data_IF_490787583642
#
_entry.id   IF_490787583642
#
_cell.length_a   1.000
_cell.length_b   1.000
_cell.length_c   1.000
_cell.angle_alpha   90.00
_cell.angle_beta   90.00
_cell.angle_gamma   90.00
#
_symmetry.space_group_name_H-M   'P 1'
#
loop_
_entity.id
_entity.type
_entity.pdbx_description
1 polymer ?
#
# COMPACT_ATOMS: atom_id res chain seq x y z
N UNK A 1 -16.39 16.96 6.99
CA UNK A 1 -16.72 18.07 5.99
C UNK A 1 -17.36 17.98 4.66
N UNK A 2 -17.82 19.29 3.98
CA UNK A 2 -18.76 19.08 3.17
C UNK A 2 -17.97 19.24 1.85
N UNK A 3 -17.72 18.24 0.83
CA UNK A 3 -17.53 18.04 -0.38
C UNK A 3 -18.12 18.42 -1.67
N UNK A 4 -18.09 19.59 -2.59
CA UNK A 4 -18.76 19.66 -3.58
C UNK A 4 -18.43 18.61 -4.78
N UNK A 5 -19.69 17.14 -4.34
CA UNK A 5 -19.18 16.26 -5.45
C UNK A 5 -20.81 16.32 -5.27
N UNK A 6 -21.07 15.85 -6.40
CA UNK A 6 -22.48 14.95 -6.96
C UNK A 6 -22.66 13.53 -6.51
N UNK A 7 -23.37 12.70 -6.17
CA UNK A 7 -23.49 11.35 -6.42
C UNK A 7 -24.73 11.29 -7.20
N UNK A 8 -24.38 10.29 -8.71
CA UNK A 8 -25.51 10.10 -9.31
C UNK A 8 -26.20 8.52 -9.12
N UNK A 9 -25.43 7.52 -8.60
CA UNK A 9 -26.15 6.30 -7.95
C UNK A 9 -25.81 5.67 -6.52
N UNK A 10 -26.16 4.84 -5.89
CA UNK A 10 -25.91 4.41 -4.56
C UNK A 10 -23.98 4.04 -4.16
N UNK A 11 -23.79 3.23 -4.89
CA UNK A 11 -22.09 3.18 -5.63
C UNK A 11 -21.18 5.14 -5.08
N UNK A 12 -21.66 5.79 -5.75
CA UNK A 12 -21.15 6.43 -5.71
C UNK A 12 -21.41 7.85 -4.26
N UNK A 13 -22.61 7.48 -3.88
CA UNK A 13 -23.03 7.72 -2.15
C UNK A 13 -21.80 7.25 -1.65
N UNK A 14 -21.76 5.63 -1.36
CA UNK A 14 -20.93 5.06 -0.39
C UNK A 14 -19.25 6.13 -0.76
N UNK A 15 -19.16 6.13 -1.60
CA UNK A 15 -17.63 6.77 -1.73
C UNK A 15 -17.88 8.28 -1.64
N UNK A 16 -18.88 8.99 -1.78
CA UNK A 16 -18.93 10.48 -1.40
C UNK A 16 -18.67 10.77 0.14
N UNK A 17 -19.25 9.71 1.01
CA UNK A 17 -19.95 9.64 2.16
C UNK A 17 -18.69 9.26 2.89
N UNK A 18 -17.90 8.14 2.20
CA UNK A 18 -16.40 7.80 2.77
C UNK A 18 -15.46 9.16 2.71
N UNK A 19 -15.66 9.89 1.84
CA UNK A 19 -14.65 10.89 1.20
C UNK A 19 -15.08 12.11 2.68
N UNK A 20 -16.16 12.53 2.53
CA UNK A 20 -16.71 12.83 3.62
C UNK A 20 -16.04 13.13 5.08
N UNK A 21 -15.68 11.97 5.15
CA UNK A 21 -16.08 11.52 6.83
C UNK A 21 -14.10 11.18 7.12
N UNK A 22 -13.44 11.12 6.03
CA UNK A 22 -12.10 10.62 6.06
C UNK A 22 -11.24 11.49 5.39
N UNK A 23 -11.65 12.61 4.40
CA UNK A 23 -10.56 13.60 3.29
C UNK A 23 -10.05 14.18 4.18
N UNK A 24 -8.96 14.49 4.29
CA UNK A 24 -8.59 15.53 5.34
C UNK A 24 -8.51 17.37 4.51
N UNK A 25 -8.35 18.38 5.31
CA UNK A 25 -8.75 19.70 4.88
C UNK A 25 -7.87 20.42 3.19
N UNK A 26 -6.74 19.91 2.94
CA UNK A 26 -6.21 19.52 2.15
C UNK A 26 -6.78 19.08 0.83
N UNK A 27 -6.98 17.87 1.12
CA UNK A 27 -7.94 17.39 0.31
C UNK A 27 -9.60 17.65 -0.61
N UNK A 28 -10.16 18.60 0.89
CA UNK A 28 -11.08 18.62 0.35
C UNK A 28 -11.17 19.74 -0.48
N UNK A 29 -9.91 20.50 0.17
CA UNK A 29 -9.84 21.98 -1.10
C UNK A 29 -9.55 21.79 -2.19
N UNK A 30 -9.07 20.57 -2.68
CA UNK A 30 -8.37 20.00 -3.86
C UNK A 30 -9.55 19.35 -4.78
N UNK A 31 -10.83 19.03 -4.19
CA UNK A 31 -11.91 17.98 -4.72
C UNK A 31 -12.45 19.39 -4.91
N UNK A 32 -13.20 20.55 -3.78
CA UNK A 32 -14.05 21.56 -4.30
C UNK A 32 -13.43 22.69 -4.88
N UNK A 33 -12.05 22.89 -5.03
CA UNK A 33 -11.43 24.20 -5.86
C UNK A 33 -11.03 23.45 -7.05
N UNK A 34 -10.38 22.35 -7.16
CA UNK A 34 -9.76 21.72 -7.91
C UNK A 34 -8.47 22.08 -8.10
N UNK A 35 -7.56 21.74 -8.72
CA UNK A 35 -6.13 21.69 -8.94
C UNK A 35 -5.65 22.48 -9.98
N UNK A 36 -4.35 23.46 -10.35
CA UNK A 36 -3.64 23.74 -11.19
C UNK A 36 -3.44 23.08 -12.17
N UNK A 37 -3.57 23.01 -13.44
CA UNK A 37 -2.49 22.23 -14.52
C UNK A 37 -2.24 23.29 -15.87
N UNK A 38 -1.45 22.88 -16.41
CA UNK A 38 -0.32 23.66 -17.04
C UNK A 38 -0.98 22.53 -18.66
N UNK A 39 -1.25 23.20 -19.62
CA UNK A 39 -1.53 22.33 -20.84
C UNK A 39 -1.98 23.79 -22.31
N UNK A 40 -0.97 23.19 -22.90
CA UNK A 40 -0.90 24.39 -24.13
C UNK A 40 -0.65 25.85 -24.13
N UNK A 41 0.50 26.10 -22.86
CA UNK A 41 1.00 26.96 -22.33
C UNK A 41 0.00 27.95 -21.85
N UNK A 42 -1.44 27.44 -21.86
CA UNK A 42 -2.49 28.00 -20.63
C UNK A 42 -2.63 26.91 -18.70
N UNK A 43 -2.78 28.26 -18.38
CA UNK A 43 -2.70 27.41 -16.78
C UNK A 43 -4.53 27.05 -17.00
N UNK A 44 -5.22 26.31 -16.48
CA UNK A 44 -6.17 25.43 -16.11
C UNK A 44 -5.97 24.57 -14.73
N UNK A 45 -7.74 24.85 -14.96
CA UNK A 45 -8.18 24.27 -13.06
C UNK A 45 -9.00 22.52 -13.67
N UNK A 46 -8.08 21.93 -12.82
CA UNK A 46 -8.40 20.48 -13.32
C UNK A 46 -9.46 19.80 -11.95
N UNK A 47 -10.48 19.44 -12.63
CA UNK A 47 -11.63 19.19 -11.27
C UNK A 47 -11.90 17.65 -11.92
N UNK A 48 -12.14 16.83 -10.40
CA UNK A 48 -12.15 15.43 -10.78
C UNK A 48 -13.53 15.23 -10.15
N UNK A 49 -14.08 14.13 -10.47
CA UNK A 49 -15.63 13.83 -10.54
C UNK A 49 -16.02 12.35 -10.02
N UNK A 50 -16.97 12.19 -9.29
CA UNK A 50 -17.74 10.54 -8.38
C UNK A 50 -17.21 9.87 -9.92
N UNK A 51 -17.86 10.42 -11.10
CA UNK A 51 -18.20 9.42 -12.16
C UNK A 51 -16.59 9.31 -12.97
N UNK A 52 -15.63 10.29 -12.73
CA UNK A 52 -14.08 10.11 -13.35
C UNK A 52 -13.32 9.16 -12.44
N UNK A 53 -14.02 9.20 -10.95
CA UNK A 53 -13.39 7.87 -10.12
C UNK A 53 -14.10 6.50 -10.75
N UNK A 54 -15.11 6.49 -10.54
CA UNK A 54 -15.66 5.03 -11.10
C UNK A 54 -15.03 4.51 -12.33
N UNK A 55 -14.79 5.28 -13.46
CA UNK A 55 -14.03 4.84 -14.49
C UNK A 55 -12.67 4.38 -14.00
N UNK A 56 -11.42 5.70 -13.31
CA UNK A 56 -10.59 4.98 -12.50
C UNK A 56 -10.56 3.84 -11.71
N UNK A 57 -11.07 3.79 -10.66
CA UNK A 57 -11.45 2.38 -10.02
C UNK A 57 -11.42 1.15 -10.85
N UNK A 58 -12.54 1.01 -12.27
CA UNK A 58 -12.60 0.27 -13.07
C UNK A 58 -11.43 -0.45 -13.83
N UNK A 59 -10.59 0.63 -14.20
CA UNK A 59 -8.99 0.46 -14.63
C UNK A 59 -8.57 -0.04 -13.99
N UNK A 60 -7.95 0.49 -12.57
CA UNK A 60 -7.48 -0.12 -11.46
C UNK A 60 -7.91 -1.71 -11.43
N UNK A 61 -9.16 -2.15 -11.43
CA UNK A 61 -9.89 -3.72 -10.88
C UNK A 61 -9.32 -4.42 -12.08
N UNK A 62 -9.22 -3.70 -13.59
CA UNK A 62 -8.73 -4.71 -14.85
C UNK A 62 -7.39 -4.72 -14.34
N UNK A 63 -6.47 -4.04 -14.24
CA UNK A 63 -5.38 -4.48 -14.11
C UNK A 63 -5.07 -5.14 -13.19
N UNK A 64 -5.57 -5.34 -11.54
CA UNK A 64 -5.59 -6.19 -10.90
C UNK A 64 -5.59 -7.84 -11.64
N UNK A 65 -6.60 -7.94 -12.22
CA UNK A 65 -7.01 -9.35 -13.31
C UNK A 65 -5.66 -9.20 -14.06
N UNK A 66 -5.08 -8.66 -14.82
CA UNK A 66 -4.44 -8.71 -15.67
C UNK A 66 -3.10 -9.35 -15.01
N UNK A 67 -2.87 -9.27 -14.03
CA UNK A 67 -1.00 -9.31 -13.14
C UNK A 67 -1.87 -11.18 -12.32
N UNK A 68 -3.17 -11.13 -12.70
CA UNK A 68 -2.86 -12.77 -12.13
C UNK A 68 -3.58 -12.53 -10.61
N UNK A 69 -4.28 -11.41 -10.29
CA UNK A 69 -4.69 -11.47 -8.70
C UNK A 69 -6.20 -12.56 -9.26
N UNK A 70 -5.87 -13.50 -8.09
CA UNK A 70 -6.88 -14.67 -7.98
C UNK A 70 -8.12 -14.17 -6.74
N UNK A 71 -8.88 -13.07 -6.72
CA UNK A 71 -9.94 -12.71 -6.73
C UNK A 71 -11.37 -12.01 -7.04
N UNK A 72 -12.60 -13.05 -6.44
CA UNK A 72 -13.29 -12.48 -7.45
C UNK A 72 -14.39 -11.28 -6.78
N UNK A 73 -13.49 -10.57 -6.12
CA UNK A 73 -14.41 -9.28 -6.01
C UNK A 73 -13.28 -8.25 -5.46
N UNK A 74 -13.92 -6.74 -5.29
CA UNK A 74 -12.35 -5.93 -4.78
C UNK A 74 -13.08 -5.41 -3.39
N UNK A 75 -12.25 -5.18 -2.27
CA UNK A 75 -13.10 -5.51 -1.17
C UNK A 75 -12.97 -3.33 -1.17
N UNK A 76 -14.16 -3.13 -0.17
CA UNK A 76 -14.49 -1.70 -0.29
C UNK A 76 -13.58 -0.63 0.45
N UNK A 77 -12.16 -1.26 1.45
CA UNK A 77 -11.35 -0.67 1.70
C UNK A 77 -10.40 -0.51 0.47
N UNK A 78 -10.47 -1.11 -0.40
CA UNK A 78 -8.99 -1.02 -1.64
C UNK A 78 -10.01 -0.01 -2.62
N UNK A 79 -11.16 0.28 -2.82
CA UNK A 79 -11.90 1.26 -3.61
C UNK A 79 -11.62 2.51 -2.68
N UNK A 80 -11.82 2.34 -1.77
CA UNK A 80 -11.99 3.35 -0.90
C UNK A 80 -10.25 4.21 -0.90
N UNK A 81 -9.49 3.76 -0.60
CA UNK A 81 -8.07 3.77 -1.11
C UNK A 81 -7.93 4.69 -2.44
N UNK A 82 -8.35 3.73 -3.35
CA UNK A 82 -8.00 4.27 -4.19
C UNK A 82 -9.05 6.04 -4.85
N UNK A 83 -9.65 5.92 -4.34
CA UNK A 83 -10.50 7.63 -4.11
C UNK A 83 -9.79 8.21 -3.45
N UNK A 84 -9.36 8.53 -2.56
CA UNK A 84 -8.00 8.80 -1.87
C UNK A 84 -7.54 9.35 -2.80
N UNK A 85 -6.45 8.35 -3.35
CA UNK A 85 -5.54 9.00 -4.16
C UNK A 85 -5.48 9.64 -5.51
N UNK A 86 -6.86 8.77 -5.69
CA UNK A 86 -7.32 9.39 -7.20
C UNK A 86 -8.07 10.94 -7.10
N UNK A 87 -8.11 11.41 -6.12
CA UNK A 87 -8.63 12.64 -5.63
C UNK A 87 -7.58 13.45 -5.22
N UNK A 88 -6.31 13.22 -4.43
CA UNK A 88 -5.22 13.79 -4.32
C UNK A 88 -4.10 13.96 -5.46
N UNK A 89 -3.96 13.20 -5.97
CA UNK A 89 -2.22 12.66 -7.31
C UNK A 89 -2.65 13.75 -8.23
N UNK A 90 -1.77 14.93 -8.35
CA UNK A 90 -2.42 16.09 -9.30
C UNK A 90 -1.56 15.72 -10.24
N UNK A 91 -1.03 14.48 -10.99
CA UNK A 91 -0.79 13.57 -12.19
C UNK A 91 -2.56 13.21 -12.69
N UNK A 92 -3.16 12.65 -11.90
CA UNK A 92 -4.50 12.44 -12.51
C UNK A 92 -5.40 13.34 -13.30
N UNK A 93 -5.60 13.60 -14.48
CA UNK A 93 -5.68 14.46 -15.28
C UNK A 93 -8.15 14.15 -15.09
N UNK A 94 -8.76 14.99 -14.61
CA UNK A 94 -9.91 15.10 -14.76
C UNK A 94 -10.65 15.46 -15.66
N UNK A 95 -11.82 16.39 -15.13
CA UNK A 95 -11.90 17.33 -16.37
C UNK A 95 -11.34 19.13 -16.27
N UNK A 96 -10.85 19.54 -17.28
CA UNK A 96 -9.79 20.52 -17.23
C UNK A 96 -11.19 22.25 -17.57
N UNK A 97 -10.78 22.86 -17.09
CA UNK A 97 -11.71 24.25 -17.07
C UNK A 97 -10.78 25.59 -17.26
N UNK A 98 -11.67 26.46 -17.59
CA UNK A 98 -10.82 27.32 -17.98
C UNK A 98 -10.77 28.25 -16.85
N UNK A 99 -10.41 29.83 -17.37
CA UNK A 99 -10.26 30.85 -16.11
C UNK A 99 -11.89 31.35 -15.89
N UNK A 100 -12.39 31.24 -17.00
CA UNK A 100 -13.83 31.70 -17.09
C UNK A 100 -14.98 30.73 -16.58
N UNK A 101 -14.26 29.27 -16.10
CA UNK A 101 -15.22 28.63 -15.49
C UNK A 101 -15.67 27.79 -16.93
N UNK A 102 -15.23 27.63 -17.70
CA UNK A 102 -16.15 27.15 -19.32
C UNK A 102 -15.31 25.65 -19.26
N UNK A 103 -15.50 24.74 -19.56
CA UNK A 103 -14.92 23.52 -19.75
C UNK A 103 -13.38 23.18 -20.89
N UNK A 104 -12.58 23.09 -20.61
CA UNK A 104 -11.87 23.23 -22.42
C UNK A 104 -11.71 21.88 -22.62
N UNK A 105 -12.24 22.52 -24.27
CA UNK A 105 -11.70 21.45 -25.18
C UNK A 105 -10.53 21.87 -26.36
N UNK A 106 -10.14 21.03 -26.48
CA UNK A 106 -8.32 21.21 -26.96
C UNK A 106 -9.57 21.58 -28.41
N UNK A 107 -8.98 22.42 -29.08
CA UNK A 107 -9.34 23.24 -30.48
C UNK A 107 -8.24 22.25 -31.29
N UNK A 108 -8.64 21.19 -31.71
CA UNK A 108 -8.10 20.64 -32.64
C UNK A 108 -8.32 20.92 -33.91
N UNK A 109 -7.02 21.62 -34.89
CA UNK A 109 -7.61 22.68 -36.46
C UNK A 109 -8.05 21.43 -36.58
N UNK A 110 -9.28 21.43 -37.78
CA UNK A 110 -10.51 20.98 -38.52
C UNK A 110 -9.22 20.22 -39.60
N UNK A 111 -9.25 19.00 -39.71
CA UNK A 111 -8.75 18.74 -41.27
C UNK A 111 -9.50 18.33 -42.07
N UNK A 112 -9.98 19.20 -42.68
CA UNK A 112 -11.17 19.22 -43.82
C UNK A 112 -10.86 17.74 -44.51
N UNK A 113 -12.22 16.62 -43.82
CA UNK A 113 -12.40 15.63 -44.91
C UNK A 113 -13.35 15.75 -45.72
N UNK A 114 -12.37 16.43 -47.04
CA UNK A 114 -13.47 16.12 -47.91
C UNK A 114 -14.13 15.03 -48.47
N UNK A 115 -15.52 14.77 -48.06
CA UNK A 115 -16.10 13.66 -48.76
C UNK A 115 -16.16 13.37 -50.14
N UNK A 116 -15.13 12.11 -50.76
CA UNK A 116 -15.40 11.96 -52.30
C UNK A 116 -15.76 10.49 -52.25
N UNK A 117 -16.91 10.49 -52.87
CA UNK A 117 -17.45 8.90 -53.47
C UNK A 117 -16.56 8.17 -53.67
N UNK A 118 -17.07 6.94 -53.30
CA UNK A 118 -16.41 5.55 -54.15
C UNK A 118 -16.12 5.58 -55.67
N UNK A 119 -15.86 5.02 -56.49
CA UNK A 119 -16.32 4.36 -57.50
C UNK A 119 -15.05 3.14 -58.16
N UNK A 120 -15.33 2.37 -58.57
CA UNK A 120 -14.43 1.11 -58.19
C UNK A 120 -12.90 0.90 -59.06
N UNK A 121 -12.15 -0.14 -58.33
CA UNK A 121 -10.99 -0.69 -58.82
C UNK A 121 -10.37 -1.10 -60.09
N UNK A 122 -9.26 -1.42 -60.08
CA UNK A 122 -8.84 -2.98 -59.94
C UNK A 122 -7.56 -2.92 -59.23
N UNK A 123 -6.65 -3.83 -58.67
CA UNK A 123 -6.03 -4.74 -57.67
C UNK A 123 -4.45 -4.63 -57.89
N UNK A 124 -3.53 -4.47 -56.68
CA UNK A 124 -2.31 -5.16 -56.28
C UNK A 124 -0.79 -5.21 -57.01
N UNK A 125 -0.02 -5.38 -56.91
CA UNK A 125 0.45 -6.19 -55.45
C UNK A 125 0.73 -5.52 -54.18
N UNK A 126 0.74 -6.39 -53.36
CA UNK A 126 1.66 -6.10 -51.78
C UNK A 126 2.69 -6.45 -51.87
N UNK A 127 3.46 -5.51 -50.85
CA UNK A 127 4.39 -6.14 -50.13
C UNK A 127 4.22 -6.01 -49.02
N UNK A 128 4.71 -7.08 -48.17
CA UNK A 128 4.91 -7.49 -46.89
C UNK A 128 6.23 -7.24 -46.29
N UNK A 129 6.32 -6.61 -44.80
CA UNK A 129 7.52 -6.79 -43.85
C UNK A 129 7.06 -7.12 -42.72
N UNK A 130 7.48 -7.74 -42.11
CA UNK A 130 6.97 -8.89 -41.25
C UNK A 130 7.71 -7.98 -39.80
N UNK A 131 6.97 -8.02 -38.40
CA UNK A 131 7.46 -8.03 -37.17
C UNK A 131 8.75 -8.42 -36.84
N UNK A 132 9.86 -7.25 -35.92
CA UNK A 132 10.95 -7.71 -34.97
C UNK A 132 10.81 -8.14 -33.89
N UNK A 133 9.64 -9.44 -33.42
CA UNK A 133 9.53 -9.90 -32.11
C UNK A 133 8.62 -10.99 -32.37
N UNK A 134 9.38 -11.95 -32.86
CA UNK A 134 8.68 -13.06 -33.52
C UNK A 134 9.72 -14.12 -33.21
N UNK A 135 10.93 -14.43 -33.10
CA UNK A 135 12.07 -15.11 -33.63
C UNK A 135 12.84 -15.19 -31.87
N UNK A 136 12.76 -16.84 -31.39
CA UNK A 136 13.64 -17.20 -30.55
C UNK A 136 13.01 -17.06 -29.41
N UNK A 137 11.81 -18.24 -29.62
CA UNK A 137 10.98 -19.15 -28.45
C UNK A 137 12.23 -20.37 -29.12
N UNK A 138 12.53 -21.55 -28.78
CA UNK A 138 13.11 -22.79 -28.72
C UNK A 138 13.24 -23.85 -29.77
N UNK A 139 14.24 -24.27 -29.76
CA UNK A 139 14.75 -25.67 -30.08
C UNK A 139 16.21 -25.86 -30.15
N UNK A 140 17.20 -26.78 -30.03
CA UNK A 140 16.65 -28.22 -29.19
C UNK A 140 18.24 -28.41 -28.61
N UNK A 141 18.15 -29.80 -28.55
CA UNK A 141 19.28 -30.69 -27.14
C UNK A 141 20.11 -31.36 -28.06
N UNK A 142 21.49 -31.40 -27.40
CA UNK A 142 22.26 -32.25 -27.82
C UNK A 142 23.77 -32.08 -27.70
N UNK A 143 24.22 -32.44 -26.19
CA UNK A 143 25.33 -33.64 -25.75
C UNK A 143 27.04 -33.49 -26.16
N UNK A 144 27.87 -33.14 -24.99
CA UNK A 144 29.01 -34.23 -24.58
C UNK A 144 29.56 -33.34 -23.60
N UNK A 145 30.05 -34.44 -22.36
CA UNK A 145 30.76 -34.68 -21.60
C UNK A 145 31.79 -33.16 -21.20
N UNK A 146 31.84 -33.13 -19.92
CA UNK A 146 33.35 -33.15 -18.88
C UNK A 146 34.74 -32.85 -18.93
N UNK A 147 35.32 -32.64 -17.73
CA UNK A 147 36.64 -32.32 -17.34
C UNK A 147 37.14 -30.78 -17.60
N UNK A 148 36.59 -30.16 -16.35
CA UNK A 148 37.88 -29.86 -15.08
C UNK A 148 38.83 -29.15 -15.04
N UNK A 149 39.07 -28.53 -13.73
CA UNK A 149 40.23 -27.51 -13.41
C UNK A 149 39.63 -25.97 -13.34
N UNK A 150 40.04 -25.30 -12.18
CA UNK A 150 40.75 -26.06 -10.85
C UNK A 150 40.50 -24.07 -10.10
N UNK A 151 40.44 -24.34 -9.21
CA UNK A 151 41.12 -24.07 -7.42
C UNK A 151 41.29 -22.15 -7.94
N UNK A 152 41.10 -21.42 -7.23
CA UNK A 152 41.44 -20.56 -5.71
C UNK A 152 40.33 -20.76 -4.88
N UNK A 153 41.30 -21.03 -3.65
CA UNK A 153 40.98 -21.85 -2.07
C UNK A 153 40.22 -20.53 -1.05
N UNK A 154 39.78 -21.06 -0.04
CA UNK A 154 39.39 -20.89 0.96
C UNK A 154 40.22 -19.17 1.63
N UNK A 155 39.15 -19.11 2.72
CA UNK A 155 39.74 -18.65 3.99
C UNK A 155 39.45 -16.75 4.67
N UNK A 156 38.48 -16.16 4.91
CA UNK A 156 38.74 -16.36 6.47
C UNK A 156 37.17 -16.67 7.19
N UNK A 157 36.55 -17.06 7.66
CA UNK A 157 35.83 -16.84 8.83
C UNK A 157 37.00 -16.63 10.30
N UNK A 158 36.75 -15.31 11.10
CA UNK A 158 36.52 -15.35 12.71
C UNK A 158 36.22 -13.87 13.25
N UNK A 159 34.85 -14.47 13.62
CA UNK A 159 34.93 -14.07 15.18
C UNK A 159 35.94 -13.13 15.85
N UNK A 160 35.50 -11.50 16.22
CA UNK A 160 36.20 -11.42 17.68
C UNK A 160 35.71 -10.09 18.28
N UNK A 161 35.73 -10.40 19.40
CA UNK A 161 34.62 -9.17 20.27
C UNK A 161 35.09 -8.15 20.34
N UNK A 162 34.63 -6.56 20.86
CA UNK A 162 34.72 -5.73 21.42
C UNK A 162 33.56 -4.64 22.11
N UNK A 163 33.74 -4.81 23.21
CA UNK A 163 32.82 -4.46 23.77
C UNK A 163 33.60 -2.78 23.73
N UNK A 164 33.47 -1.27 24.07
CA UNK A 164 32.11 -0.59 24.52
C UNK A 164 32.02 0.42 24.06
N UNK A 165 30.59 1.35 23.54
CA UNK A 165 30.69 2.92 24.04
C UNK A 165 29.98 3.57 23.28
N UNK A 166 28.99 4.12 24.44
CA UNK A 166 27.80 4.57 23.65
C UNK A 166 28.30 6.24 23.33
N UNK A 167 27.75 6.41 21.77
CA UNK A 167 27.93 7.62 21.06
C UNK A 167 26.38 7.43 20.33
N UNK A 168 25.81 8.65 20.57
CA UNK A 168 24.44 9.12 19.95
C UNK A 168 24.56 9.16 18.06
N UNK A 169 23.45 9.10 17.47
CA UNK A 169 23.18 8.52 16.61
C UNK A 169 23.29 9.75 15.84
N UNK A 170 24.76 10.10 14.87
CA UNK A 170 24.75 10.85 14.03
C UNK A 170 24.49 10.89 12.54
N UNK A 171 23.94 11.81 12.09
CA UNK A 171 23.19 11.50 10.64
C UNK A 171 24.20 10.97 9.34
N UNK A 172 24.32 10.06 9.11
CA UNK A 172 24.86 9.10 7.41
C UNK A 172 23.72 9.66 6.51
N UNK A 173 23.91 11.17 6.12
CA UNK A 173 23.67 11.15 4.47
C UNK A 173 24.33 10.58 3.86
N UNK A 174 24.64 9.39 3.37
CA UNK A 174 24.94 9.11 2.35
C UNK A 174 24.30 9.34 0.76
N UNK A 175 24.46 9.38 -0.20
CA UNK A 175 24.03 10.37 -1.68
C UNK A 175 23.43 8.92 -2.51
N UNK A 176 22.84 8.17 -1.89
CA UNK A 176 22.28 6.94 -2.91
C UNK A 176 21.61 5.77 -1.93
N UNK A 177 21.07 6.16 -0.95
CA UNK A 177 20.43 5.23 0.47
C UNK A 177 19.35 5.24 0.00
N UNK A 178 18.77 3.92 -0.52
CA UNK A 178 17.51 3.36 -1.31
C UNK A 178 16.63 3.58 0.13
N UNK A 179 15.30 3.22 0.12
CA UNK A 179 14.10 2.79 1.41
C UNK A 179 14.50 1.32 2.01
N UNK A 180 14.87 0.21 0.76
CA UNK A 180 15.28 -1.11 1.36
C UNK A 180 16.76 -1.09 2.51
N UNK A 181 17.73 0.27 1.81
CA UNK A 181 18.92 -0.05 2.72
C UNK A 181 18.85 0.61 4.15
N UNK A 182 17.63 2.05 4.55
CA UNK A 182 17.35 2.22 5.88
C UNK A 182 16.61 1.28 6.70
N UNK A 183 15.74 0.65 5.79
CA UNK A 183 14.89 -0.47 6.67
C UNK A 183 16.10 -1.17 7.13
N UNK A 184 16.83 -2.19 6.27
CA UNK A 184 17.73 -3.35 6.69
C UNK A 184 18.38 -2.17 8.06
N UNK A 185 19.15 -1.17 7.44
CA UNK A 185 20.16 -0.74 9.19
C UNK A 185 18.44 -0.55 10.50
N UNK A 186 17.76 0.03 10.19
CA UNK A 186 16.78 0.15 11.35
C UNK A 186 16.50 -1.48 12.00
N UNK A 187 16.13 -2.75 11.02
CA UNK A 187 16.20 -3.65 11.37
C UNK A 187 17.33 -4.60 12.16
N UNK A 188 18.55 -4.07 11.86
CA UNK A 188 20.16 -4.65 12.31
C UNK A 188 19.98 -3.96 13.75
N UNK A 189 19.50 -2.34 13.64
CA UNK A 189 19.68 -1.91 15.02
C UNK A 189 18.76 -2.31 16.19
N UNK A 190 17.48 -2.78 15.88
CA UNK A 190 16.96 -3.46 16.06
C UNK A 190 16.48 -4.86 16.40
N UNK A 191 17.05 -5.99 16.68
CA UNK A 191 17.11 -7.37 16.38
C UNK A 191 15.77 -8.27 17.10
N UNK A 192 15.51 -6.91 18.22
CA UNK A 192 14.52 -7.95 19.21
C UNK A 192 12.86 -7.45 18.31
N UNK A 193 12.60 -6.32 18.04
CA UNK A 193 11.52 -5.78 17.16
C UNK A 193 11.47 -5.90 15.79
N UNK A 194 10.20 -5.67 15.13
CA UNK A 194 9.78 -5.59 13.75
C UNK A 194 9.64 -4.36 13.78
N UNK A 195 10.13 -4.24 12.55
CA UNK A 195 10.37 -2.40 12.00
C UNK A 195 8.70 -1.90 11.58
N UNK A 196 8.03 -1.07 11.52
CA UNK A 196 6.66 -0.47 11.40
C UNK A 196 7.25 0.45 11.06
N UNK A 197 7.36 0.30 9.29
CA UNK A 197 8.23 1.68 8.66
C UNK A 197 6.64 2.58 8.01
N UNK A 198 6.12 3.74 8.54
CA UNK A 198 5.67 4.65 7.89
C UNK A 198 6.06 4.94 6.15
N UNK A 199 5.19 4.48 5.18
CA UNK A 199 5.36 5.06 3.88
C UNK A 199 3.70 5.81 3.05
N UNK A 200 3.73 6.97 3.50
CA UNK A 200 2.67 7.27 3.04
C UNK A 200 1.39 7.32 3.88
N UNK A 201 0.38 6.39 3.67
CA UNK A 201 -0.56 6.09 4.24
C UNK A 201 -1.11 4.60 4.79
N UNK A 202 0.45 3.89 4.80
CA UNK A 202 0.57 2.65 5.17
C UNK A 202 1.65 2.74 6.27
N UNK A 203 1.93 1.78 7.22
CA UNK A 203 3.00 0.97 7.71
C UNK A 203 3.32 -0.67 6.95
N UNK A 204 4.93 -0.49 6.59
CA UNK A 204 5.47 -1.34 6.08
C UNK A 204 6.09 -1.98 6.92
N UNK A 205 6.38 -3.40 7.53
CA UNK A 205 6.44 -4.58 7.67
C UNK A 205 7.50 -5.41 6.82
N UNK A 206 8.54 -5.53 6.56
CA UNK A 206 8.85 -6.18 5.55
C UNK A 206 10.03 -7.81 6.38
N UNK A 207 10.07 -8.63 5.50
CA UNK A 207 11.59 -10.14 5.36
C UNK A 207 10.55 -10.67 6.15
N UNK A 208 11.35 -11.78 7.00
CA UNK A 208 10.95 -12.53 8.22
C UNK A 208 9.51 -11.98 8.84
N UNK A 209 9.95 -10.95 10.12
CA UNK A 209 8.77 -10.62 10.62
C UNK A 209 7.57 -10.00 9.72
N UNK A 210 7.66 -9.80 8.72
CA UNK A 210 6.11 -9.83 8.34
C UNK A 210 5.75 -11.35 7.39
N UNK A 211 6.40 -12.10 7.51
CA UNK A 211 5.97 -13.89 7.12
C UNK A 211 5.33 -14.01 8.78
N UNK A 212 5.66 -13.78 9.09
CA UNK A 212 6.24 -14.40 10.88
C UNK A 212 4.14 -13.70 11.52
N UNK A 213 4.07 -12.24 11.15
CA UNK A 213 3.26 -11.51 11.83
C UNK A 213 1.68 -11.61 10.67
N UNK A 214 1.89 -11.94 9.63
CA UNK A 214 1.11 -12.44 8.91
C UNK A 214 0.33 -13.67 9.40
N UNK A 215 1.16 -14.26 9.59
CA UNK A 215 0.27 -15.76 10.03
C UNK A 215 -0.35 -15.75 12.01
N UNK A 216 0.12 -14.92 12.26
CA UNK A 216 -0.17 -14.47 13.74
C UNK A 216 -1.66 -14.02 14.09
N UNK A 217 -1.43 -13.07 13.20
CA UNK A 217 -2.79 -12.23 13.34
C UNK A 217 -3.55 -11.62 12.15
N UNK A 218 -3.30 -13.14 10.73
CA UNK A 218 -4.40 -13.19 10.23
C UNK A 218 -4.22 -11.94 9.25
N UNK A 219 -3.42 -11.55 8.97
CA UNK A 219 -3.02 -9.88 7.82
C UNK A 219 -2.27 -10.65 6.40
N UNK A 220 -2.91 -9.67 5.22
CA UNK A 220 -2.49 -10.79 4.05
C UNK A 220 -1.05 -10.12 3.54
N UNK A 221 -0.16 -11.69 3.69
CA UNK A 221 1.56 -11.48 3.15
C UNK A 221 1.63 -11.36 1.60
N UNK A 222 2.45 -10.22 1.28
CA UNK A 222 2.50 -9.31 -0.41
C UNK A 222 3.79 -9.51 -0.11
N UNK A 223 4.26 -8.96 -1.69
CA UNK A 223 5.68 -8.35 -1.53
C UNK A 223 5.78 -7.46 -2.25
N UNK A 224 7.12 -6.45 -1.84
CA UNK A 224 7.40 -5.09 -1.92
C UNK A 224 8.62 -5.51 -3.45
N UNK A 225 8.71 -4.88 -4.43
CA UNK A 225 9.69 -4.35 -5.01
C UNK A 225 10.84 -3.51 -4.29
N UNK A 226 11.86 -3.75 -3.99
CA UNK A 226 13.04 -3.05 -3.47
C UNK A 226 14.30 -2.93 -4.68
N UNK A 227 14.48 -3.35 -5.58
CA UNK A 227 15.19 -3.19 -6.64
C UNK A 227 16.13 -4.36 -6.24
N UNK A 228 15.55 -5.33 -5.62
CA UNK A 228 16.71 -6.64 -5.95
C UNK A 228 16.13 -7.58 -7.06
N UNK A 229 16.42 -8.84 -7.35
CA UNK A 229 16.46 -9.56 -8.23
C UNK A 229 14.75 -10.35 -7.35
N UNK A 230 14.58 -10.40 -6.32
CA UNK A 230 13.55 -11.33 -5.81
C UNK A 230 12.53 -9.75 -5.00
N UNK A 231 11.33 -10.11 -5.20
CA UNK A 231 10.86 -9.43 -4.01
C UNK A 231 10.78 -9.63 -2.77
N UNK A 232 10.64 -8.78 -1.85
CA UNK A 232 10.40 -8.96 -0.65
C UNK A 232 9.14 -9.27 0.00
N UNK A 233 9.37 -9.97 0.83
CA UNK A 233 7.62 -10.57 1.72
C UNK A 233 7.55 -9.01 2.28
N UNK A 234 6.45 -8.59 2.27
CA UNK A 234 5.56 -7.73 3.38
C UNK A 234 4.24 -7.91 4.03
N UNK A 235 4.02 -7.37 5.03
CA UNK A 235 2.89 -6.53 5.48
C UNK A 235 2.15 -5.35 5.41
N UNK A 236 1.65 -4.95 4.96
CA UNK A 236 1.39 -3.34 5.30
C UNK A 236 -0.50 -3.14 5.82
N UNK A 237 -0.47 -2.07 6.86
CA UNK A 237 -1.84 -1.88 7.14
C UNK A 237 -2.38 -0.26 7.41
N UNK A 238 -3.48 0.37 7.24
CA UNK A 238 -3.41 1.90 7.01
C UNK A 238 -3.38 2.44 8.40
N UNK A 239 -2.64 4.11 7.90
CA UNK A 239 -1.91 4.83 9.24
C UNK A 239 -3.19 4.95 10.17
N UNK A 240 -4.39 5.46 9.76
CA UNK A 240 -5.29 5.50 10.36
C UNK A 240 -6.58 4.42 11.14
N UNK A 241 -5.78 3.05 11.41
CA UNK A 241 -6.30 2.22 11.63
C UNK A 241 -5.16 1.66 12.53
N UNK A 242 -3.95 1.93 12.50
CA UNK A 242 -2.42 1.46 12.50
C UNK A 242 -2.71 1.14 14.46
N UNK A 243 -3.18 1.78 15.11
CA UNK A 243 -3.60 1.74 16.37
C UNK A 243 -4.16 0.40 16.67
N UNK A 244 -4.92 -0.57 16.10
CA UNK A 244 -5.55 -1.66 16.08
C UNK A 244 -4.67 -2.49 16.12
N UNK A 245 -3.50 -2.62 14.86
CA UNK A 245 -3.09 -3.25 14.46
C UNK A 245 -1.68 -3.64 15.41
N UNK A 246 -0.68 -2.25 15.54
CA UNK A 246 0.02 -1.99 16.78
C UNK A 246 -0.46 -2.69 17.84
N UNK A 247 -1.71 -3.22 18.43
CA UNK A 247 -2.02 -3.72 19.48
C UNK A 247 -2.17 -5.21 19.46
N UNK A 248 -2.47 -5.52 17.96
CA UNK A 248 -2.40 -6.92 18.43
C UNK A 248 -1.06 -7.57 17.77
N UNK A 249 -0.39 -6.80 17.35
CA UNK A 249 1.57 -7.77 16.82
C UNK A 249 1.81 -7.62 18.27
N UNK A 250 1.71 -6.30 19.15
CA UNK A 250 2.30 -6.11 20.18
C UNK A 250 2.06 -7.38 21.90
N UNK A 251 0.76 -8.36 20.96
CA UNK A 251 0.88 -9.41 21.76
C UNK A 251 1.65 -10.51 21.66
N UNK A 252 2.52 -10.58 20.42
CA UNK A 252 3.55 -11.66 20.20
C UNK A 252 5.08 -10.82 19.81
N UNK A 253 4.95 -9.76 19.84
CA UNK A 253 6.20 -9.26 18.86
C UNK A 253 6.26 -7.41 20.03
N UNK A 254 7.59 -7.45 19.75
CA UNK A 254 7.66 -5.50 20.07
C UNK A 254 7.95 -5.30 18.73
N UNK A 255 7.63 -4.24 18.48
CA UNK A 255 7.12 -3.03 17.30
C UNK A 255 8.46 -1.68 17.63
N UNK A 256 8.87 -1.36 16.29
CA UNK A 256 10.04 0.12 16.43
C UNK A 256 8.63 0.59 15.33
N UNK A 257 8.32 1.37 15.49
CA UNK A 257 6.90 2.50 14.92
C UNK A 257 8.25 3.43 14.26
N UNK A 258 7.92 3.68 12.87
CA UNK A 258 9.08 4.79 12.11
C UNK A 258 8.36 5.32 11.80
N UNK A 259 7.98 7.05 11.52
CA UNK A 259 7.25 7.67 10.98
C UNK A 259 7.41 8.61 9.54
N UNK A 260 6.91 8.90 8.64
CA UNK A 260 7.59 9.32 7.58
C UNK A 260 9.04 10.61 7.66
N UNK A 261 8.62 11.62 9.04
CA UNK A 261 9.66 11.94 8.71
C UNK A 261 11.09 12.12 9.94
N UNK A 262 10.66 10.16 10.52
CA UNK A 262 11.69 9.75 10.89
C UNK A 262 11.40 9.78 12.33
N UNK A 263 10.47 10.26 13.05
CA UNK A 263 10.49 10.26 14.39
C UNK A 263 9.90 8.34 14.78
N UNK A 264 10.42 8.02 15.93
CA UNK A 264 10.72 7.03 16.07
C UNK A 264 9.99 6.59 17.57
N UNK A 265 9.19 5.62 17.57
CA UNK A 265 8.27 5.25 18.66
C UNK A 265 8.30 3.62 18.72
N UNK A 266 8.88 3.59 20.59
CA UNK A 266 9.09 1.63 20.53
C UNK A 266 7.49 1.65 21.30
N UNK A 267 7.12 0.16 20.94
CA UNK A 267 5.62 -0.36 21.39
C UNK A 267 6.27 -1.88 21.81
N UNK A 268 6.42 -2.04 23.21
CA UNK A 268 6.86 -3.38 23.72
C UNK A 268 5.64 -4.65 23.50
N UNK A 269 6.11 -5.86 23.72
CA UNK A 269 5.19 -6.98 23.57
C UNK A 269 4.55 -7.17 25.05
N UNK A 270 3.71 -7.29 24.69
CA UNK A 270 2.35 -7.40 26.40
C UNK A 270 2.67 -8.68 26.21
N UNK A 271 3.17 -9.52 27.60
CA UNK A 271 3.27 -10.33 28.34
C UNK A 271 1.59 -10.85 28.32
N UNK A 272 1.49 -12.24 27.54
CA UNK A 272 0.37 -12.97 27.71
C UNK A 272 0.23 -13.46 28.89
N UNK A 273 -0.17 -12.99 29.85
CA UNK A 273 -0.84 -13.46 31.22
C UNK A 273 -1.94 -14.47 31.28
N UNK A 274 -2.38 -14.88 30.64
CA UNK A 274 -3.26 -15.85 29.70
C UNK A 274 -2.48 -17.59 29.71
N UNK A 275 -0.78 -17.43 30.43
CA UNK A 275 -0.46 -19.07 30.03
C UNK A 275 -1.67 -19.93 31.28
N UNK A 276 -2.68 -20.43 31.18
CA UNK A 276 -3.50 -21.54 31.76
C UNK A 276 -2.35 -22.66 31.78
N UNK A 277 -1.99 -22.22 33.06
CA UNK A 277 -0.96 -23.45 33.89
C UNK A 277 -2.07 -24.58 33.80
N UNK A 278 -2.05 -25.15 33.37
CA UNK A 278 -3.08 -27.12 33.43
C UNK A 278 -2.51 -27.88 34.02
N UNK A 279 -2.69 -28.41 35.38
CA UNK A 279 -1.89 -29.66 35.62
C UNK A 279 -2.21 -30.69 34.77
N UNK A 280 -1.48 -31.23 34.66
CA UNK A 280 -1.21 -32.63 33.59
C UNK A 280 -1.29 -33.59 34.00
N UNK A 281 -2.17 -33.81 35.56
CA UNK A 281 -2.30 -35.22 35.99
C UNK A 281 -3.64 -34.60 36.27
N UNK A 282 -4.19 -33.98 36.89
CA UNK A 282 -5.33 -33.45 37.53
C UNK A 282 -6.16 -32.47 35.86
N UNK A 283 -5.79 -31.87 34.69
CA UNK A 283 -6.67 -31.06 34.29
C UNK A 283 -7.13 -29.94 35.08
N UNK A 284 -6.88 -29.30 35.84
CA UNK A 284 -7.13 -28.37 36.64
C UNK A 284 -6.46 -27.23 36.36
N UNK A 285 -7.16 -26.00 35.92
CA UNK A 285 -6.87 -24.73 35.75
C UNK A 285 -6.25 -24.14 37.12
N UNK A 286 -4.64 -23.96 37.14
CA UNK A 286 -4.16 -23.25 37.88
C UNK A 286 -4.04 -21.84 38.05
N UNK A 287 -4.19 -21.24 37.28
CA UNK A 287 -4.53 -20.08 37.50
C UNK A 287 -5.99 -18.57 37.26
N UNK A 288 -6.43 -18.48 37.90
CA UNK A 288 -7.19 -17.35 37.39
C UNK A 288 -7.37 -16.00 38.23
N UNK A 289 -6.51 -15.27 37.75
CA UNK A 289 -6.56 -14.04 38.56
C UNK A 289 -7.56 -13.38 37.52
N UNK A 290 -8.72 -13.20 38.67
CA UNK A 290 -9.97 -12.45 38.27
C UNK A 290 -9.17 -11.00 38.14
N UNK A 291 -9.16 -10.24 36.97
CA UNK A 291 -9.06 -9.01 37.11
C UNK A 291 -10.51 -8.08 37.73
N UNK A 292 -10.52 -7.43 38.95
CA UNK A 292 -11.71 -7.18 39.81
C UNK A 292 -12.41 -6.72 39.22
N UNK A 293 -14.28 -7.04 39.49
CA UNK A 293 -14.88 -6.98 38.29
C UNK A 293 -15.61 -5.37 38.05
N UNK A 294 -14.75 -4.33 39.47
CA UNK A 294 -14.89 -3.25 38.97
C UNK A 294 -14.55 -2.12 37.53
N UNK A 295 -13.45 -2.80 37.21
CA UNK A 295 -13.09 -2.50 35.82
C UNK A 295 -14.04 -2.82 34.94
N UNK A 296 -14.80 -3.59 34.53
CA UNK A 296 -15.69 -4.45 33.43
C UNK A 296 -16.66 -3.56 33.62
N UNK A 297 -17.01 -3.31 34.82
CA UNK A 297 -18.67 -2.45 35.65
C UNK A 297 -17.87 -1.38 35.27
N UNK A 298 -17.10 -0.52 35.38
CA UNK A 298 -16.77 0.71 34.77
C UNK A 298 -17.18 1.24 33.59
N UNK A 299 -16.31 0.36 32.84
CA UNK A 299 -16.93 0.55 31.64
C UNK A 299 -17.45 0.24 31.21
N UNK A 300 -18.41 -0.65 31.37
CA UNK A 300 -19.90 -0.94 30.78
C UNK A 300 -20.48 0.42 31.11
N UNK A 301 -20.59 0.95 32.20
CA UNK A 301 -21.16 2.02 32.88
C UNK A 301 -20.69 3.26 32.27
N UNK A 302 -19.35 3.23 31.39
CA UNK A 302 -19.51 4.18 30.36
C UNK A 302 -19.71 3.87 29.13
N UNK A 303 -20.36 3.09 28.76
CA UNK A 303 -20.88 2.56 27.44
C UNK A 303 -22.27 2.41 27.28
N UNK A 304 -23.17 2.70 28.42
CA UNK A 304 -24.10 2.37 28.88
C UNK A 304 -25.04 3.44 29.46
N UNK A 305 -24.64 4.60 29.94
CA UNK A 305 -24.78 5.43 30.74
C UNK A 305 -26.35 5.24 31.18
N UNK A 306 -27.05 5.38 31.96
CA UNK A 306 -28.41 5.71 32.38
C UNK A 306 -29.32 5.34 31.20
N UNK A 307 -29.50 3.67 31.10
CA UNK A 307 -30.48 3.09 30.67
C UNK A 307 -31.50 2.24 31.37
N UNK A 308 -31.06 2.16 32.90
CA UNK A 308 -31.85 1.23 33.85
C UNK A 308 -32.39 2.05 34.64
N UNK A 309 -33.16 2.86 35.20
CA UNK A 309 -34.43 2.61 35.88
C UNK A 309 -34.99 1.56 35.78
N UNK A 310 -34.56 1.09 37.55
CA UNK A 310 -35.44 0.18 37.74
C UNK A 310 -36.59 0.31 38.70
N UNK A 311 -37.46 0.48 38.49
CA UNK A 311 -38.93 0.47 39.66
C UNK A 311 -38.87 -0.73 40.03
#
# INVERSE_FOLDING_TARGET
MELNLTAQNKQEELVLKYLQNNASEVLASKINNGTPFEKDGKTLTNKKTLSGFMKYACNNAQELSEKGATSACIDDQTVYGWAIHFFEEDSIVGTLYNDDGTEYKSVTKPVQNNTIKPKPQPQKPKDIQFSIFDDLTEQEVKNNEMEELNTITEKHSNMEKSETQIEKPSKIESPNTTFYDKYLVLQQQNPKSAVAYRLGDFYEILGENAVEIAREIDLTLTSRDCGLEERVPMIGFPYHAAENYFSKIAKTHNLLVVETDGTTRRIEQIPNKNERIVDAETGEILGEDLEPNDTVISKLFEIFGNMLEVQ
#
